data_IF_515224743827
#
_entry.id   IF_515224743827
#
_cell.length_a   1.000
_cell.length_b   1.000
_cell.length_c   1.000
_cell.angle_alpha   90.00
_cell.angle_beta   90.00
_cell.angle_gamma   90.00
#
_symmetry.space_group_name_H-M   'P 1'
#
loop_
_entity.id
_entity.type
_entity.pdbx_description
1 polymer ?
#
# COMPACT_ATOMS: atom_id res chain seq x y z
N UNK A 1 0.84 23.61 28.86
CA UNK A 1 1.52 22.44 27.93
C UNK A 1 0.77 21.02 27.93
N UNK A 2 -0.15 20.61 26.44
CA UNK A 2 -1.30 19.71 26.56
C UNK A 2 -0.50 18.67 25.77
N UNK A 3 -0.10 17.44 26.83
CA UNK A 3 0.48 16.11 26.40
C UNK A 3 -0.71 15.15 25.62
N UNK A 4 -0.09 15.41 24.61
CA UNK A 4 -1.52 13.99 23.30
C UNK A 4 -0.80 13.07 23.66
N UNK A 5 -1.95 11.87 24.20
CA UNK A 5 -1.73 10.58 24.96
C UNK A 5 -2.60 9.86 23.57
N UNK A 6 -2.22 9.17 22.63
CA UNK A 6 -2.45 8.30 22.12
C UNK A 6 -2.91 6.71 22.53
N UNK A 7 -4.10 6.79 22.91
CA UNK A 7 -4.88 5.38 23.53
C UNK A 7 -4.71 4.66 22.98
N UNK A 8 -3.73 3.49 23.50
CA UNK A 8 -3.78 1.69 23.33
C UNK A 8 -4.90 1.20 22.72
N UNK A 9 -5.13 1.04 21.58
CA UNK A 9 -6.33 0.35 20.52
C UNK A 9 -5.44 -1.07 20.47
N UNK A 10 -5.91 -1.77 21.02
CA UNK A 10 -5.59 -3.70 20.99
C UNK A 10 -6.61 -3.81 20.19
N UNK A 11 -6.32 -4.49 18.82
CA UNK A 11 -6.60 -5.33 17.97
C UNK A 11 -5.62 -6.57 17.43
N UNK A 12 -6.37 -8.03 17.65
CA UNK A 12 -5.42 -8.86 17.12
C UNK A 12 -5.53 -9.20 15.88
N UNK A 13 -4.35 -8.72 15.30
CA UNK A 13 -3.35 -9.13 14.01
C UNK A 13 -2.25 -9.89 14.33
N UNK A 14 -2.45 -10.80 14.58
CA UNK A 14 -0.77 -11.97 14.79
C UNK A 14 -0.84 -12.11 13.31
N UNK A 15 0.66 -12.01 13.08
CA UNK A 15 1.79 -12.17 12.02
C UNK A 15 2.71 -11.49 12.13
N UNK A 16 3.58 -12.26 12.36
CA UNK A 16 5.06 -12.38 12.76
C UNK A 16 5.74 -11.15 13.28
N UNK A 17 7.16 -11.48 13.99
CA UNK A 17 8.12 -10.96 14.26
C UNK A 17 8.74 -11.78 14.57
N UNK A 18 10.14 -11.59 14.40
CA UNK A 18 11.54 -11.51 15.18
C UNK A 18 12.27 -10.69 14.69
N UNK A 19 12.22 -9.13 14.67
CA UNK A 19 13.61 -8.60 14.72
C UNK A 19 14.24 -8.10 13.61
N UNK A 20 13.68 -6.88 13.38
CA UNK A 20 14.23 -5.91 12.56
C UNK A 20 13.90 -4.28 13.90
N UNK A 21 15.18 -3.82 13.68
CA UNK A 21 15.03 -2.06 14.51
C UNK A 21 13.97 -1.55 13.42
N UNK A 22 12.40 -1.81 13.30
CA UNK A 22 11.69 -1.30 12.70
C UNK A 22 11.40 0.26 13.10
N UNK A 23 12.33 1.07 12.68
CA UNK A 23 11.65 2.74 12.44
C UNK A 23 10.38 2.85 11.89
N UNK A 24 9.63 3.17 13.48
CA UNK A 24 8.31 3.70 13.15
C UNK A 24 7.68 4.13 12.10
N UNK A 25 8.81 4.70 11.25
CA UNK A 25 8.92 5.62 10.01
C UNK A 25 9.46 4.80 8.83
N UNK A 26 9.88 4.26 9.23
CA UNK A 26 9.96 3.33 8.06
C UNK A 26 8.68 2.69 7.29
N UNK A 27 8.87 2.70 6.37
CA UNK A 27 7.34 2.53 5.50
C UNK A 27 7.79 0.47 5.77
N UNK A 28 7.09 0.49 5.77
CA UNK A 28 6.69 -1.45 6.06
C UNK A 28 6.77 -1.54 4.05
N UNK A 29 7.96 -1.83 3.81
CA UNK A 29 7.86 -1.71 2.11
C UNK A 29 7.30 -3.32 1.93
N UNK A 30 8.20 -4.00 2.77
CA UNK A 30 7.40 -5.62 2.27
C UNK A 30 5.29 -5.72 2.56
N UNK A 31 4.72 -5.56 3.37
CA UNK A 31 3.58 -5.75 3.68
C UNK A 31 3.10 -4.55 2.25
N UNK A 32 3.50 -3.47 1.97
CA UNK A 32 3.33 -2.44 0.92
C UNK A 32 3.22 -3.32 -0.32
N UNK A 33 4.27 -3.92 -0.83
CA UNK A 33 4.75 -4.99 -1.64
C UNK A 33 3.53 -6.22 -1.77
N UNK A 34 3.26 -6.43 -0.82
CA UNK A 34 2.60 -7.55 -0.22
C UNK A 34 1.03 -6.84 -1.10
N UNK A 35 1.05 -5.74 -0.31
CA UNK A 35 -0.80 -5.32 -0.88
C UNK A 35 -0.55 -4.97 -2.91
N UNK A 36 -0.21 -4.90 -2.60
CA UNK A 36 0.12 -4.06 -4.31
C UNK A 36 -0.07 -5.27 -5.11
N UNK A 37 0.73 -6.00 -4.63
CA UNK A 37 0.48 -7.96 -5.16
C UNK A 37 -1.17 -8.02 -5.06
N UNK A 38 -1.73 -8.29 -3.84
CA UNK A 38 -3.11 -8.45 -3.89
C UNK A 38 -3.96 -7.56 -4.66
N UNK A 39 -3.63 -6.25 -5.33
CA UNK A 39 -4.39 -4.90 -5.63
C UNK A 39 -4.29 -5.83 -7.58
N UNK A 40 -3.02 -5.86 -7.61
CA UNK A 40 -2.64 -6.51 -9.34
C UNK A 40 -3.35 -7.97 -9.29
N UNK A 41 -3.16 -8.70 -8.18
CA UNK A 41 -4.70 -10.09 -8.90
C UNK A 41 -5.75 -9.73 -8.63
N UNK A 42 -6.31 -8.75 -7.98
CA UNK A 42 -7.53 -8.46 -7.66
C UNK A 42 -8.05 -7.48 -8.86
N UNK A 43 -7.15 -6.85 -9.50
CA UNK A 43 -7.29 -6.31 -10.92
C UNK A 43 -7.79 -7.27 -12.23
N UNK A 44 -6.40 -8.39 -12.18
CA UNK A 44 -6.59 -9.31 -12.98
C UNK A 44 -8.18 -10.20 -13.17
N UNK A 45 -8.56 -10.12 -12.07
CA UNK A 45 -9.72 -10.64 -11.96
C UNK A 45 -11.04 -9.81 -12.33
N UNK A 46 -10.87 -8.64 -11.63
CA UNK A 46 -12.14 -7.57 -11.92
C UNK A 46 -12.32 -6.66 -13.02
N UNK A 47 -10.91 -6.06 -12.94
CA UNK A 47 -10.77 -5.22 -14.15
C UNK A 47 -8.94 -5.25 -15.35
N UNK A 48 -9.25 -6.48 -15.80
CA UNK A 48 -7.97 -6.43 -16.74
C UNK A 48 -6.88 -5.61 -17.75
N UNK A 49 -8.44 -4.35 -17.81
CA UNK A 49 -7.67 -2.98 -18.13
C UNK A 49 -6.76 -2.74 -17.70
N UNK A 50 -6.77 -2.70 -16.14
CA UNK A 50 -6.32 -1.83 -15.03
C UNK A 50 -4.87 -2.45 -14.58
N UNK A 51 -4.67 -3.43 -14.64
CA UNK A 51 -3.96 -4.58 -14.23
C UNK A 51 -2.18 -3.15 -14.17
N UNK A 52 -2.03 -3.35 -15.57
CA UNK A 52 -1.28 -2.25 -15.50
C UNK A 52 -0.72 -1.09 -14.51
N UNK A 53 -2.08 -0.34 -14.45
CA UNK A 53 -1.77 0.40 -12.84
C UNK A 53 -0.98 -0.23 -11.70
N UNK A 54 -1.13 -1.73 -11.53
CA UNK A 54 -1.23 -2.56 -10.69
C UNK A 54 0.42 -2.60 -10.19
N UNK A 55 1.09 -2.68 -11.81
CA UNK A 55 2.67 -3.38 -11.96
C UNK A 55 3.06 -1.90 -11.61
N UNK A 56 2.78 -0.83 -12.01
CA UNK A 56 3.48 0.12 -11.84
C UNK A 56 3.74 0.86 -10.58
N UNK A 57 2.84 0.41 -9.55
CA UNK A 57 2.48 0.25 -8.30
C UNK A 57 4.17 -0.59 -7.47
N UNK A 58 3.40 -1.65 -7.78
CA UNK A 58 4.33 -2.87 -7.77
C UNK A 58 6.71 -2.52 -8.19
N UNK A 59 6.71 -2.09 -9.16
CA UNK A 59 7.76 -1.54 -9.89
C UNK A 59 8.38 -0.33 -9.45
N UNK A 60 7.75 0.58 -8.15
CA UNK A 60 7.98 1.70 -8.09
C UNK A 60 8.46 1.07 -6.28
N UNK A 61 7.66 0.60 -5.75
CA UNK A 61 7.54 -0.38 -4.32
C UNK A 61 9.14 -1.11 -4.40
N UNK A 62 9.13 -1.75 -5.66
CA UNK A 62 10.34 -2.80 -5.67
C UNK A 62 11.53 -2.14 -6.23
N UNK A 63 11.69 -1.18 -7.13
CA UNK A 63 12.75 0.37 -7.05
C UNK A 63 12.89 0.78 -5.32
N UNK A 64 12.08 0.99 -5.26
CA UNK A 64 12.60 1.28 -3.32
C UNK A 64 13.13 0.39 -2.60
N UNK A 65 12.77 -0.81 -3.01
CA UNK A 65 13.29 -1.88 -2.34
C UNK A 65 15.15 -2.24 -2.09
N UNK A 66 15.18 -1.77 -3.65
CA UNK A 66 16.42 -1.65 -4.25
C UNK A 66 17.24 -1.25 -4.03
N UNK A 67 17.06 0.04 -4.01
CA UNK A 67 18.20 1.02 -4.01
C UNK A 67 18.18 1.84 -2.46
N UNK A 68 17.31 1.53 -1.56
CA UNK A 68 16.65 1.98 -0.03
C UNK A 68 16.41 3.21 -0.66
N UNK A 69 15.85 3.74 -1.26
CA UNK A 69 15.65 5.29 -1.53
C UNK A 69 13.44 5.31 -1.32
N UNK A 70 13.25 5.87 -0.36
CA UNK A 70 11.43 6.07 -0.74
C UNK A 70 10.95 6.08 -2.06
N UNK A 71 9.55 5.46 -1.96
CA UNK A 71 9.57 4.87 -3.48
C UNK A 71 8.43 6.45 -4.07
N UNK A 72 8.46 6.33 -5.30
CA UNK A 72 8.01 7.60 -5.82
C UNK A 72 6.36 7.65 -5.72
N UNK A 73 6.38 8.40 -4.18
CA UNK A 73 4.37 8.95 -3.89
C UNK A 73 3.96 9.34 -5.18
N UNK A 74 4.57 10.17 -5.90
CA UNK A 74 3.98 10.75 -6.93
C UNK A 74 3.19 9.41 -8.25
N UNK A 75 3.83 9.02 -8.28
CA UNK A 75 3.64 7.75 -9.66
C UNK A 75 3.14 7.17 -9.13
N UNK A 76 3.09 6.53 -7.48
CA UNK A 76 2.10 5.73 -7.40
C UNK A 76 1.25 6.06 -6.86
N UNK A 77 0.82 7.36 -6.28
CA UNK A 77 -0.09 7.94 -6.14
C UNK A 77 -1.47 8.29 -7.42
N UNK A 78 -0.88 8.86 -8.63
CA UNK A 78 -1.40 8.80 -10.26
C UNK A 78 -2.28 7.57 -10.83
N UNK A 79 -1.17 6.33 -10.48
CA UNK A 79 -1.73 4.82 -10.29
C UNK A 79 -3.07 4.39 -9.67
N UNK A 80 -2.87 4.56 -8.37
CA UNK A 80 -3.94 4.57 -7.43
C UNK A 80 -5.42 5.58 -7.49
N UNK A 81 -4.90 6.73 -8.08
CA UNK A 81 -6.25 7.99 -8.86
C UNK A 81 -7.01 6.49 -9.84
N UNK A 82 -6.39 6.38 -11.05
CA UNK A 82 -6.45 5.75 -11.97
C UNK A 82 -7.49 5.07 -11.80
N UNK A 83 -6.81 3.68 -10.94
CA UNK A 83 -7.64 2.39 -10.10
C UNK A 83 -9.60 3.33 -9.72
N UNK A 84 -8.95 4.13 -8.17
CA UNK A 84 -10.52 4.20 -7.59
C UNK A 84 -11.02 5.30 -8.96
N UNK A 85 -10.85 5.60 -9.57
CA UNK A 85 -12.01 6.27 -10.47
C UNK A 85 -12.57 5.19 -11.34
N UNK A 86 -11.66 4.25 -11.75
CA UNK A 86 -12.34 3.11 -12.95
C UNK A 86 -13.08 1.72 -11.81
N UNK A 87 -12.21 1.37 -11.00
CA UNK A 87 -13.03 0.55 -10.06
C UNK A 87 -14.49 0.37 -9.54
N UNK A 88 -15.56 0.08 -9.27
CA UNK A 88 -16.70 -0.07 -8.66
C UNK A 88 -16.29 0.13 -7.25
N UNK A 89 -17.35 0.72 -6.87
CA UNK A 89 -17.42 1.11 -5.49
C UNK A 89 -17.69 -0.40 -5.24
N UNK A 90 -17.24 -1.30 -3.46
CA UNK A 90 -17.24 -1.92 -3.20
C UNK A 90 -16.67 -3.82 -3.85
N UNK A 91 -15.76 -3.38 -4.54
CA UNK A 91 -14.62 -4.50 -5.27
C UNK A 91 -13.53 -4.13 -4.18
N UNK A 92 -12.64 -6.04 -4.38
CA UNK A 92 -11.29 -5.80 -3.38
C UNK A 92 -10.78 -5.02 -4.22
N UNK A 93 -10.38 -4.41 -5.24
CA UNK A 93 -9.21 -3.61 -5.90
C UNK A 93 -9.37 -2.46 -5.26
N UNK A 94 -10.71 -1.73 -4.72
CA UNK A 94 -10.80 -0.36 -3.99
C UNK A 94 -10.47 -0.23 -2.81
N UNK A 95 -10.43 -1.48 -2.14
CA UNK A 95 -10.34 -1.67 -0.74
C UNK A 95 -8.44 -1.87 -0.44
N UNK A 96 -8.14 -1.90 -1.86
CA UNK A 96 -6.56 -2.73 -1.67
C UNK A 96 -6.19 -0.93 -2.16
N UNK A 97 -6.59 -0.38 -3.03
CA UNK A 97 -6.33 1.03 -3.56
C UNK A 97 -6.51 1.76 -2.13
N UNK A 98 -7.39 2.03 -1.09
CA UNK A 98 -7.64 2.69 0.02
C UNK A 98 -6.45 2.50 1.01
N UNK A 99 -6.23 1.04 1.17
CA UNK A 99 -5.10 0.64 1.56
C UNK A 99 -3.71 1.42 1.58
N UNK A 100 -3.36 0.97 -0.01
CA UNK A 100 -2.28 1.69 -0.04
C UNK A 100 -1.80 3.04 0.08
N UNK A 101 -2.71 4.12 -0.21
CA UNK A 101 -3.79 5.31 -0.23
C UNK A 101 -2.88 5.53 1.27
N UNK A 102 -3.45 5.19 2.56
CA UNK A 102 -3.60 4.98 3.81
C UNK A 102 -1.66 5.26 4.20
N UNK A 103 -1.82 3.84 3.96
CA UNK A 103 -0.35 3.95 3.97
C UNK A 103 1.19 4.32 3.70
N UNK A 104 0.36 5.02 2.19
CA UNK A 104 1.72 5.91 1.82
C UNK A 104 1.36 7.28 2.50
N UNK A 105 0.58 7.21 2.93
CA UNK A 105 -0.09 8.47 3.30
C UNK A 105 -0.48 9.76 2.62
N UNK A 106 -1.07 9.17 1.69
CA UNK A 106 -1.17 10.34 0.43
C UNK A 106 -2.80 10.93 0.21
#
# INVERSE_FOLDING_TARGET
MSTYNFGHVNGPAGFGDPGSTADPYALDLESLMHTADRLTETLHAEYPALVGHGEVIQRELALSAEDGLPPNRGRIRTALEVVAIRAAAGTGSLTYTQHLTHALGL
#
